data_IF_399392204783
#
_entry.id   IF_399392204783
#
_cell.length_a   1.000
_cell.length_b   1.000
_cell.length_c   1.000
_cell.angle_alpha   90.00
_cell.angle_beta   90.00
_cell.angle_gamma   90.00
#
_symmetry.space_group_name_H-M   'P 1'
#
loop_
_entity.id
_entity.type
_entity.pdbx_description
1 polymer ?
#
# COMPACT_ATOMS: atom_id res chain seq x y z
N UNK A 1 -1.60 -9.99 22.76
CA UNK A 1 -1.25 -8.79 22.40
C UNK A 1 -0.14 -8.61 21.53
N UNK A 2 -0.20 -7.49 20.50
CA UNK A 2 0.47 -7.57 19.51
C UNK A 2 1.43 -6.06 19.04
N UNK A 3 2.81 -6.23 19.71
CA UNK A 3 3.38 -5.07 19.14
C UNK A 3 3.98 -4.33 17.94
N UNK A 4 3.19 -3.71 17.53
CA UNK A 4 3.07 -3.51 16.04
C UNK A 4 4.62 -2.12 16.14
N UNK A 5 4.92 -1.80 14.40
CA UNK A 5 5.86 -1.00 14.14
C UNK A 5 5.42 -0.41 12.78
N UNK A 6 5.13 0.62 12.20
CA UNK A 6 4.77 1.16 11.10
C UNK A 6 5.83 1.60 9.69
N UNK A 7 6.88 1.63 10.41
CA UNK A 7 7.89 1.28 9.38
C UNK A 7 9.21 1.36 10.64
N UNK A 8 10.73 0.83 10.03
CA UNK A 8 12.00 0.96 10.89
C UNK A 8 12.61 0.72 9.17
N UNK A 9 13.43 1.92 9.13
CA UNK A 9 14.55 1.66 7.83
C UNK A 9 15.60 1.54 8.43
N UNK A 10 16.43 0.60 8.35
CA UNK A 10 16.33 -0.67 7.01
C UNK A 10 15.85 -2.27 8.01
N UNK A 11 16.46 -2.21 9.12
CA UNK A 11 16.01 -3.16 10.01
C UNK A 11 15.73 -3.09 11.68
N UNK A 12 15.08 -4.20 12.16
CA UNK A 12 14.98 -3.40 13.20
C UNK A 12 14.86 -5.28 14.00
N UNK A 13 15.93 -5.12 15.19
CA UNK A 13 15.90 -6.00 16.42
C UNK A 13 15.04 -5.47 17.72
N UNK A 14 14.18 -6.20 18.06
CA UNK A 14 13.46 -5.88 19.41
C UNK A 14 14.01 -6.80 20.59
N UNK A 15 13.47 -6.15 21.39
CA UNK A 15 13.73 -6.61 22.90
C UNK A 15 12.46 -5.91 23.95
N UNK A 16 12.16 -6.73 24.52
CA UNK A 16 11.10 -6.36 25.77
C UNK A 16 11.12 -6.75 26.99
N UNK A 17 11.70 -6.20 28.02
CA UNK A 17 11.85 -6.30 29.30
C UNK A 17 13.00 -7.45 29.30
N UNK A 18 14.04 -7.10 28.77
CA UNK A 18 15.69 -8.01 28.34
C UNK A 18 15.07 -9.29 27.30
N UNK A 19 13.89 -9.56 27.15
CA UNK A 19 13.68 -10.81 26.22
C UNK A 19 13.69 -10.51 25.09
N UNK A 20 14.82 -11.08 24.09
CA UNK A 20 14.38 -10.99 22.34
C UNK A 20 13.10 -11.65 21.95
N UNK A 21 12.16 -10.86 21.07
CA UNK A 21 11.49 -10.83 20.52
C UNK A 21 11.92 -11.22 18.76
N UNK A 22 12.08 -10.72 18.15
CA UNK A 22 12.17 -10.91 16.70
C UNK A 22 12.99 -9.82 16.33
N UNK A 23 13.41 -9.96 14.57
CA UNK A 23 14.00 -8.75 14.14
C UNK A 23 13.04 -8.86 12.09
N UNK A 24 13.32 -8.04 12.13
CA UNK A 24 12.32 -7.83 10.75
C UNK A 24 13.53 -6.94 9.68
N UNK A 25 13.33 -7.12 8.48
CA UNK A 25 14.12 -6.41 7.64
C UNK A 25 12.96 -5.92 6.40
N UNK A 26 13.46 -4.79 6.20
CA UNK A 26 12.47 -4.01 5.25
C UNK A 26 12.36 -2.68 5.78
N UNK A 27 12.38 -1.62 5.20
CA UNK A 27 12.70 -0.60 5.35
C UNK A 27 11.17 -0.08 5.59
N UNK A 28 10.47 -0.32 4.90
CA UNK A 28 9.21 0.74 4.49
C UNK A 28 7.64 -0.14 4.65
N UNK A 29 7.96 -1.35 4.94
CA UNK A 29 7.19 -2.21 5.11
C UNK A 29 6.37 -2.49 6.97
N UNK A 30 5.22 -2.55 7.40
CA UNK A 30 5.01 -2.50 9.12
C UNK A 30 5.08 -4.04 9.19
N UNK A 31 5.44 -4.41 10.61
CA UNK A 31 5.38 -5.65 10.70
C UNK A 31 5.15 -5.64 12.59
N UNK A 32 5.04 -6.88 12.85
CA UNK A 32 4.11 -7.29 14.49
C UNK A 32 4.59 -8.40 15.11
N UNK A 33 4.96 -8.21 16.19
CA UNK A 33 5.43 -9.37 17.31
C UNK A 33 4.64 -9.86 18.37
N UNK A 34 4.00 -10.92 18.43
CA UNK A 34 3.15 -11.24 19.57
C UNK A 34 4.19 -11.46 20.91
N UNK A 35 3.70 -10.22 21.77
CA UNK A 35 3.90 -10.28 22.93
C UNK A 35 3.31 -10.49 24.35
N UNK A 36 2.67 -11.61 24.19
CA UNK A 36 2.04 -12.33 25.26
C UNK A 36 2.69 -12.94 25.96
N UNK A 37 2.93 -12.72 27.42
CA UNK A 37 3.45 -13.62 28.56
C UNK A 37 4.90 -12.67 28.74
N UNK A 38 5.21 -11.87 27.87
CA UNK A 38 6.41 -10.76 28.26
C UNK A 38 6.15 -9.42 28.39
N UNK A 39 5.10 -9.34 28.62
CA UNK A 39 4.43 -7.59 29.39
C UNK A 39 3.91 -8.03 30.38
N UNK A 40 4.63 -7.06 31.70
CA UNK A 40 4.63 -6.22 33.10
C UNK A 40 3.21 -6.08 33.44
N UNK A 41 2.18 -6.70 33.07
CA UNK A 41 0.47 -5.60 33.87
C UNK A 41 0.94 -4.59 34.84
N UNK A 42 0.55 -3.73 34.61
CA UNK A 42 0.46 -2.90 35.78
C UNK A 42 1.97 -1.92 36.15
N UNK A 43 2.14 -2.36 35.29
CA UNK A 43 4.14 -1.83 35.60
C UNK A 43 4.80 -1.38 34.63
N UNK A 44 5.63 -0.45 34.42
CA UNK A 44 6.75 -0.26 33.52
C UNK A 44 6.86 -1.19 32.66
N UNK A 45 7.13 -1.33 31.27
CA UNK A 45 7.67 -1.86 30.40
C UNK A 45 8.91 -0.98 29.67
N UNK A 46 10.09 -2.37 29.38
CA UNK A 46 11.47 -1.38 28.98
C UNK A 46 11.07 -2.40 27.50
N UNK A 47 11.00 -1.46 26.20
CA UNK A 47 11.22 -1.83 24.93
C UNK A 47 12.69 -1.31 24.42
N UNK A 48 13.78 -1.93 24.05
CA UNK A 48 14.66 -1.65 23.25
C UNK A 48 14.51 -2.53 21.89
N UNK A 49 14.85 -1.40 20.92
CA UNK A 49 14.88 -1.51 19.50
C UNK A 49 16.38 -1.02 19.18
N UNK A 50 17.22 -1.82 18.38
CA UNK A 50 18.24 -1.71 17.49
C UNK A 50 18.24 -1.24 16.22
N UNK A 51 18.12 -0.57 15.58
CA UNK A 51 17.77 -0.42 14.37
C UNK A 51 19.84 -0.35 13.67
N UNK A 52 19.61 -0.93 12.53
CA UNK A 52 20.93 -1.26 11.85
C UNK A 52 20.43 -0.53 10.25
N UNK A 53 21.46 0.45 9.58
CA UNK A 53 21.05 0.64 8.10
C UNK A 53 21.48 0.41 7.24
N UNK A 54 22.35 -0.96 7.45
CA UNK A 54 23.23 -1.89 6.05
C UNK A 54 22.46 -3.26 6.89
N UNK A 55 22.30 -4.08 6.01
CA UNK A 55 21.75 -5.47 6.58
C UNK A 55 21.67 -6.56 5.01
N UNK A 56 21.79 -7.64 4.90
CA UNK A 56 22.36 -8.19 3.46
C UNK A 56 20.86 -7.69 2.19
N UNK A 57 20.01 -7.07 2.91
CA UNK A 57 18.66 -7.37 1.80
C UNK A 57 18.53 -5.36 1.72
N UNK A 58 19.42 -4.86 2.33
CA UNK A 58 18.68 -3.37 3.17
C UNK A 58 18.72 -2.16 1.26
N UNK A 59 19.64 -3.00 0.03
CA UNK A 59 19.36 -2.35 -1.33
C UNK A 59 17.84 -2.23 -2.18
N UNK A 60 17.21 -3.51 -1.56
CA UNK A 60 16.10 -3.10 -1.74
C UNK A 60 15.42 -2.29 -1.92
N UNK A 61 15.29 -1.38 -0.38
CA UNK A 61 15.26 0.27 0.25
C UNK A 61 16.00 1.21 -0.36
N UNK A 62 17.24 0.92 -1.31
CA UNK A 62 17.55 2.08 -1.58
C UNK A 62 17.53 2.51 -2.80
N UNK A 63 16.99 3.79 -2.89
CA UNK A 63 16.33 4.87 -4.21
C UNK A 63 17.32 5.86 -4.52
N UNK A 64 16.96 7.09 -5.34
CA UNK A 64 17.76 8.24 -5.22
C UNK A 64 17.33 8.91 -4.82
N UNK A 65 16.47 8.28 -3.20
CA UNK A 65 16.33 9.13 -2.21
C UNK A 65 17.51 9.61 -0.93
N UNK A 66 16.82 10.03 0.38
CA UNK A 66 17.62 9.93 1.54
C UNK A 66 17.56 8.50 2.19
N UNK A 67 18.73 7.89 2.41
CA UNK A 67 18.69 6.71 3.39
C UNK A 67 18.20 6.98 4.63
N UNK A 68 17.48 7.87 5.15
CA UNK A 68 17.27 8.25 6.74
C UNK A 68 17.31 7.19 7.42
N UNK A 69 18.01 6.32 8.32
CA UNK A 69 17.63 5.33 9.37
C UNK A 69 16.86 5.79 10.74
N UNK A 70 16.54 4.71 11.46
CA UNK A 70 15.05 4.72 12.17
C UNK A 70 14.31 4.49 12.03
N UNK A 71 13.08 4.44 13.19
CA UNK A 71 12.06 4.27 13.65
C UNK A 71 11.19 5.56 13.37
N UNK A 72 10.39 5.77 12.07
CA UNK A 72 9.91 6.82 11.60
C UNK A 72 8.37 7.06 11.50
N UNK A 73 7.65 5.87 11.78
CA UNK A 73 6.33 5.54 11.53
C UNK A 73 5.91 5.18 12.80
N UNK A 74 4.71 5.14 13.52
CA UNK A 74 3.62 4.55 14.72
C UNK A 74 4.40 3.16 14.93
N UNK A 75 4.22 3.27 16.49
CA UNK A 75 5.23 1.78 17.30
C UNK A 75 3.21 2.10 18.27
N UNK A 76 2.93 0.95 18.37
CA UNK A 76 2.26 0.89 19.28
C UNK A 76 1.24 -0.69 19.62
N UNK A 77 0.78 -1.02 20.97
CA UNK A 77 0.65 -2.62 20.93
C UNK A 77 -1.25 -2.17 21.10
N UNK A 78 -1.61 -3.53 20.26
CA UNK A 78 -2.48 -3.71 19.88
C UNK A 78 -3.02 -5.05 20.76
N UNK A 79 -4.29 -4.88 22.02
CA UNK A 79 -4.74 -6.07 22.82
C UNK A 79 -5.84 -6.50 21.77
N UNK A 80 -5.78 -7.98 21.94
CA UNK A 80 -6.28 -8.97 21.33
C UNK A 80 -6.91 -9.61 22.46
N UNK A 81 -8.20 -10.33 22.40
CA UNK A 81 -8.99 -11.12 23.35
C UNK A 81 -8.65 -12.10 23.56
N UNK A 82 -8.88 -12.77 24.74
CA UNK A 82 -7.50 -14.03 24.98
C UNK A 82 -7.72 -15.42 24.46
N UNK A 83 -9.23 -15.46 23.67
CA UNK A 83 -10.00 -16.89 23.65
C UNK A 83 -9.71 -16.50 21.76
N UNK A 84 -10.62 -15.71 21.47
CA UNK A 84 -10.53 -15.92 20.44
C UNK A 84 -11.13 -14.07 19.05
N UNK A 85 -10.61 -14.15 18.21
CA UNK A 85 -9.95 -12.78 17.50
C UNK A 85 -10.31 -12.35 15.98
N UNK A 86 -10.77 -11.72 15.92
CA UNK A 86 -10.34 -11.18 14.21
C UNK A 86 -9.64 -10.64 13.88
N UNK A 87 -8.47 -11.48 13.19
CA UNK A 87 -7.15 -11.28 12.86
C UNK A 87 -6.63 -10.30 11.81
N UNK A 88 -7.81 -10.97 10.82
CA UNK A 88 -7.54 -9.76 9.21
C UNK A 88 -8.81 -10.25 8.80
N UNK A 89 -9.16 -9.04 8.17
CA UNK A 89 -10.39 -8.77 7.26
C UNK A 89 -9.80 -8.55 5.95
N UNK A 90 -10.64 -8.75 4.76
CA UNK A 90 -10.32 -8.75 3.17
C UNK A 90 -11.42 -8.49 2.63
N UNK A 91 -11.93 -7.59 2.22
CA UNK A 91 -13.19 -6.83 1.53
C UNK A 91 -13.30 -6.77 0.16
N UNK A 92 -14.03 -7.50 -0.61
CA UNK A 92 -14.13 -7.61 -2.21
C UNK A 92 -15.47 -6.55 -2.62
N UNK A 93 -15.20 -6.02 -3.27
CA UNK A 93 -16.10 -5.39 -4.15
C UNK A 93 -16.82 -6.17 -5.54
N UNK A 94 -18.09 -6.53 -5.97
CA UNK A 94 -17.81 -6.71 -7.31
C UNK A 94 -19.36 -6.65 -7.52
N UNK A 95 -19.86 -5.72 -8.62
CA UNK A 95 -20.83 -5.38 -9.55
C UNK A 95 -21.37 -6.37 -10.46
N UNK A 96 -22.50 -6.23 -10.74
CA UNK A 96 -23.62 -6.84 -11.66
C UNK A 96 -22.65 -6.05 -13.16
N UNK A 97 -23.22 -7.03 -14.42
CA UNK A 97 -22.91 -6.28 -15.58
C UNK A 97 -23.25 -4.62 -16.02
N UNK A 98 -24.41 -4.35 -15.08
CA UNK A 98 -24.89 -3.03 -15.92
C UNK A 98 -24.22 -1.47 -14.41
N UNK A 99 -23.19 -2.21 -13.56
CA UNK A 99 -22.21 -1.81 -12.33
C UNK A 99 -23.70 -0.69 -11.62
N UNK A 100 -24.77 -1.36 -11.77
CA UNK A 100 -26.04 -1.06 -10.50
C UNK A 100 -26.19 -1.73 -9.35
N UNK A 101 -26.18 -2.73 -9.02
CA UNK A 101 -26.01 -3.82 -8.31
C UNK A 101 -24.11 -4.24 -7.67
N UNK A 102 -24.09 -4.32 -6.59
CA UNK A 102 -23.61 -4.92 -6.23
C UNK A 102 -23.24 -6.05 -4.91
N UNK A 103 -21.55 -6.95 -5.17
CA UNK A 103 -21.53 -8.33 -3.98
C UNK A 103 -20.44 -7.71 -3.19
N UNK A 104 -20.58 -7.80 -1.74
CA UNK A 104 -19.81 -7.65 -0.86
C UNK A 104 -19.43 -8.77 -0.50
N UNK A 105 -18.09 -8.77 -0.97
CA UNK A 105 -17.49 -10.47 -0.42
C UNK A 105 -16.63 -10.42 0.64
N UNK A 106 -16.75 -10.72 1.71
CA UNK A 106 -15.87 -10.59 3.17
C UNK A 106 -14.95 -12.22 3.63
N UNK A 107 -14.21 -11.98 3.83
CA UNK A 107 -13.17 -12.81 4.37
C UNK A 107 -12.50 -12.35 5.41
N UNK A 108 -13.14 -13.25 6.18
CA UNK A 108 -12.87 -13.20 7.71
C UNK A 108 -11.58 -14.28 8.28
N UNK A 109 -10.54 -13.56 8.87
CA UNK A 109 -9.43 -14.67 9.58
C UNK A 109 -9.95 -14.46 11.03
N UNK A 110 -10.18 -15.80 11.47
CA UNK A 110 -10.37 -15.66 13.15
C UNK A 110 -9.16 -16.35 13.38
N UNK A 111 -8.60 -16.17 14.37
CA UNK A 111 -7.20 -16.22 15.38
C UNK A 111 -8.13 -17.08 16.67
N UNK A 112 -7.78 -18.10 16.99
CA UNK A 112 -8.21 -19.28 18.05
C UNK A 112 -7.09 -19.40 18.88
N UNK A 113 -7.42 -19.36 20.36
CA UNK A 113 -5.84 -19.52 20.86
C UNK A 113 -6.68 -21.03 21.74
N UNK A 114 -7.55 -21.94 21.32
CA UNK A 114 -8.06 -22.75 22.00
C UNK A 114 -6.99 -23.80 22.17
N UNK A 115 -6.21 -24.52 23.14
CA UNK A 115 -5.47 -25.42 23.69
C UNK A 115 -5.83 -26.31 24.14
N UNK A 116 -6.84 -26.40 24.30
CA UNK A 116 -7.94 -27.59 24.82
C UNK A 116 -7.53 -29.14 24.12
N UNK A 117 -7.11 -30.29 24.79
CA UNK A 117 -6.69 -31.21 24.40
C UNK A 117 -7.61 -32.32 24.50
N UNK A 118 -8.22 -33.13 24.03
CA UNK A 118 -9.19 -34.41 24.27
C UNK A 118 -8.47 -35.59 24.77
N UNK A 119 -8.70 -36.42 25.38
CA UNK A 119 -7.55 -37.60 25.55
C UNK A 119 -7.15 -38.44 24.75
N UNK A 120 -5.84 -38.46 24.95
CA UNK A 120 -4.33 -38.73 23.65
C UNK A 120 -4.08 -37.50 22.87
N UNK A 121 -4.49 -36.42 23.36
CA UNK A 121 -3.66 -35.34 22.87
C UNK A 121 -4.30 -34.62 21.55
N UNK A 122 -5.43 -34.82 21.19
CA UNK A 122 -6.43 -34.51 20.09
C UNK A 122 -6.87 -33.08 20.62
N UNK A 123 -6.67 -32.53 19.03
CA UNK A 123 -7.48 -30.71 19.77
C UNK A 123 -8.78 -31.09 20.25
N UNK A 124 -9.32 -29.91 21.00
CA UNK A 124 -10.87 -29.88 21.09
C UNK A 124 -11.15 -29.16 19.73
N UNK A 125 -12.29 -29.64 19.59
CA UNK A 125 -13.15 -28.93 18.56
C UNK A 125 -13.50 -27.23 18.93
N UNK A 126 -13.24 -27.01 20.15
CA UNK A 126 -13.57 -25.66 21.00
C UNK A 126 -15.45 -25.67 20.87
N UNK A 127 -15.68 -24.18 21.22
CA UNK A 127 -17.34 -24.15 21.00
C UNK A 127 -17.61 -23.38 19.60
N UNK A 128 -18.56 -23.00 19.56
CA UNK A 128 -19.36 -22.24 18.02
C UNK A 128 -19.10 -20.42 18.97
N UNK A 129 -19.51 -20.09 17.67
CA UNK A 129 -19.93 -18.67 17.79
C UNK A 129 -20.00 -18.03 16.22
N UNK A 130 -20.79 -16.87 17.12
CA UNK A 130 -21.41 -16.19 15.67
C UNK A 130 -20.68 -15.15 15.06
N UNK A 131 -20.45 -14.80 14.27
CA UNK A 131 -20.22 -13.36 13.46
C UNK A 131 -20.88 -12.85 12.26
N UNK A 132 -21.12 -11.39 12.94
CA UNK A 132 -22.38 -10.23 12.63
C UNK A 132 -20.85 -9.76 11.60
N UNK A 133 -22.19 -9.20 10.29
CA UNK A 133 -21.47 -8.01 9.29
C UNK A 133 -22.53 -7.55 9.66
N UNK A 134 -22.32 -6.16 9.99
CA UNK A 134 -22.70 -4.62 9.32
C UNK A 134 -22.60 -3.62 8.58
N UNK A 135 -23.14 -3.12 7.38
CA UNK A 135 -22.90 -2.50 6.72
C UNK A 135 -23.49 -0.97 6.78
N UNK A 136 -22.83 -0.23 6.79
CA UNK A 136 -23.29 1.22 7.01
C UNK A 136 -23.07 2.36 6.20
N UNK A 137 -24.04 2.82 5.86
CA UNK A 137 -23.63 4.32 5.10
C UNK A 137 -22.86 5.08 5.87
N UNK A 138 -22.28 6.25 5.04
CA UNK A 138 -21.23 7.13 5.47
C UNK A 138 -21.86 8.35 7.20
N UNK A 139 -22.94 8.42 7.01
CA UNK A 139 -24.22 9.50 8.65
C UNK A 139 -23.91 7.72 9.16
N UNK A 140 -23.97 6.99 8.96
CA UNK A 140 -24.07 5.78 10.10
C UNK A 140 -25.25 5.10 9.89
N UNK A 141 -26.37 5.02 8.94
CA UNK A 141 -27.29 4.39 8.85
C UNK A 141 -27.04 2.70 8.53
N UNK A 142 -27.24 1.53 9.12
CA UNK A 142 -27.85 0.24 8.91
C UNK A 142 -28.40 0.20 7.30
N UNK A 143 -27.36 -0.41 6.54
CA UNK A 143 -28.00 -0.59 5.61
C UNK A 143 -28.09 -2.20 4.64
N UNK A 144 -27.46 -2.90 5.46
CA UNK A 144 -27.48 -4.49 5.24
C UNK A 144 -26.76 -4.86 6.10
N UNK A 145 -27.10 -6.08 7.04
CA UNK A 145 -26.16 -6.99 7.98
C UNK A 145 -27.03 -8.67 7.57
N UNK A 146 -26.35 -9.54 8.13
CA UNK A 146 -25.83 -10.25 8.42
C UNK A 146 -24.88 -11.18 9.14
N UNK A 147 -26.23 -12.40 10.31
CA UNK A 147 -25.40 -12.99 11.11
C UNK A 147 -24.94 -14.72 10.80
N UNK A 148 -24.21 -15.45 11.08
CA UNK A 148 -23.67 -16.77 10.71
C UNK A 148 -23.39 -17.34 11.95
N UNK A 149 -23.90 -18.43 12.16
CA UNK A 149 -23.13 -19.21 13.10
C UNK A 149 -21.78 -20.09 12.57
N UNK A 150 -21.17 -20.13 13.38
CA UNK A 150 -19.63 -20.24 13.27
C UNK A 150 -19.57 -21.65 13.80
N UNK A 151 -19.51 -23.11 13.35
CA UNK A 151 -19.19 -24.07 14.09
C UNK A 151 -17.73 -24.67 14.19
N UNK A 152 -17.93 -25.18 15.67
CA UNK A 152 -16.69 -25.82 16.23
C UNK A 152 -15.69 -25.93 15.36
N UNK A 153 -14.72 -25.92 15.90
CA UNK A 153 -13.32 -26.67 14.89
C UNK A 153 -12.48 -26.71 15.56
N UNK A 154 -11.41 -27.58 15.32
CA UNK A 154 -9.55 -27.78 15.91
C UNK A 154 -8.80 -26.55 15.41
N UNK A 155 -9.04 -26.16 14.09
CA UNK A 155 -8.06 -25.30 13.88
C UNK A 155 -7.73 -24.03 14.82
N UNK A 156 -6.43 -23.51 14.85
CA UNK A 156 -6.14 -22.61 15.40
C UNK A 156 -6.24 -21.05 14.47
N UNK A 157 -6.60 -21.01 13.49
CA UNK A 157 -6.86 -19.96 12.40
C UNK A 157 -8.09 -20.48 12.01
N UNK A 158 -9.38 -19.74 11.65
CA UNK A 158 -10.12 -20.50 10.61
C UNK A 158 -10.63 -19.02 9.46
N UNK A 159 -10.59 -19.47 8.47
CA UNK A 159 -11.03 -18.33 7.48
C UNK A 159 -12.66 -18.58 7.55
N UNK A 160 -13.65 -17.57 7.59
CA UNK A 160 -15.25 -17.28 7.45
C UNK A 160 -15.13 -16.24 6.26
N UNK A 161 -16.18 -16.95 5.29
CA UNK A 161 -16.41 -16.52 3.92
C UNK A 161 -18.17 -15.80 4.06
N UNK A 162 -18.02 -14.65 3.95
CA UNK A 162 -19.85 -13.73 3.52
C UNK A 162 -19.42 -13.25 2.76
N UNK A 163 -20.89 -13.08 2.20
CA UNK A 163 -21.28 -12.85 1.29
C UNK A 163 -22.43 -11.88 1.03
N UNK A 164 -22.40 -10.58 0.94
CA UNK A 164 -24.14 -9.55 1.08
C UNK A 164 -23.98 -8.52 -0.69
N UNK A 165 -25.40 -8.90 -0.37
CA UNK A 165 -25.97 -8.07 -1.92
C UNK A 165 -26.17 -6.63 -1.49
N UNK A 166 -25.51 -6.01 -2.01
CA UNK A 166 -25.85 -4.35 -1.72
C UNK A 166 -26.53 -3.78 -2.91
N UNK A 167 -27.76 -3.32 -2.75
CA UNK A 167 -28.39 -3.40 -4.19
C UNK A 167 -28.42 -1.29 -4.01
N UNK A 168 -27.96 -1.49 -5.52
CA UNK A 168 -27.60 0.46 -6.08
C UNK A 168 -26.62 1.60 -5.19
N UNK A 169 -25.49 0.79 -4.70
CA UNK A 169 -24.69 1.15 -4.05
C UNK A 169 -23.61 2.45 -4.46
N UNK A 170 -23.51 3.80 -3.53
CA UNK A 170 -22.91 4.64 -4.51
C UNK A 170 -21.38 4.42 -5.04
N UNK A 171 -21.18 4.61 -5.84
CA UNK A 171 -19.84 4.18 -6.14
C UNK A 171 -18.50 5.13 -5.71
N UNK A 172 -17.22 4.23 -5.34
CA UNK A 172 -16.37 5.25 -5.11
C UNK A 172 -15.36 5.62 -6.37
N UNK A 173 -15.36 6.53 -6.41
CA UNK A 173 -13.93 7.31 -7.86
C UNK A 173 -13.27 8.21 -7.50
N UNK A 174 -12.37 8.89 -7.51
CA UNK A 174 -11.38 9.76 -6.97
C UNK A 174 -11.95 11.66 -7.21
N UNK A 175 -13.63 11.39 -8.36
CA UNK A 175 -14.15 12.41 -8.14
C UNK A 175 -15.45 12.30 -6.85
N UNK A 176 -15.75 11.32 -6.65
CA UNK A 176 -16.98 10.78 -5.91
C UNK A 176 -16.34 9.89 -4.54
N UNK A 177 -16.12 10.04 -3.91
CA UNK A 177 -15.05 9.36 -3.07
C UNK A 177 -16.11 8.81 -1.59
N UNK A 178 -16.91 8.32 -2.14
CA UNK A 178 -18.00 7.71 -0.88
C UNK A 178 -17.43 6.43 -0.49
N UNK A 179 -17.26 6.41 0.94
CA UNK A 179 -16.95 5.27 2.22
C UNK A 179 -18.28 4.80 2.59
N UNK A 180 -18.42 3.39 2.41
CA UNK A 180 -19.10 3.01 3.36
C UNK A 180 -18.47 2.40 4.89
N UNK A 181 -18.93 1.79 5.57
CA UNK A 181 -18.16 1.46 7.35
C UNK A 181 -19.03 -0.11 7.34
N UNK A 182 -17.40 -0.63 7.05
CA UNK A 182 -18.23 -2.14 7.58
C UNK A 182 -17.90 -2.14 8.84
N UNK A 183 -18.87 -3.16 9.81
CA UNK A 183 -18.28 -3.47 10.99
C UNK A 183 -18.54 -5.08 11.59
N UNK A 184 -17.35 -5.84 11.28
CA UNK A 184 -17.59 -7.19 11.73
C UNK A 184 -17.61 -7.55 12.94
N UNK A 185 -18.49 -8.57 13.64
CA UNK A 185 -18.47 -8.68 14.99
C UNK A 185 -18.35 -9.82 15.45
N UNK A 186 -17.47 -10.86 16.49
CA UNK A 186 -17.06 -11.74 16.94
C UNK A 186 -18.46 -12.32 18.20
N UNK A 187 -19.13 -12.88 18.15
CA UNK A 187 -20.20 -12.86 19.07
C UNK A 187 -19.69 -14.44 20.11
N UNK A 188 -19.53 -14.25 21.12
CA UNK A 188 -19.89 -15.69 22.38
C UNK A 188 -20.97 -15.38 22.71
N UNK A 189 -22.17 -16.49 22.62
CA UNK A 189 -22.87 -16.72 24.36
C UNK A 189 -23.87 -14.98 24.11
N UNK A 190 -24.25 -14.13 22.32
CA UNK A 190 -24.57 -13.21 22.32
C UNK A 190 -23.99 -12.00 22.55
N UNK A 191 -22.75 -12.13 22.75
CA UNK A 191 -21.83 -10.99 23.51
C UNK A 191 -20.52 -10.81 22.38
N UNK A 192 -20.75 -9.54 22.04
CA UNK A 192 -19.50 -8.98 21.33
C UNK A 192 -18.13 -8.98 21.73
N UNK A 193 -17.26 -10.15 21.84
CA UNK A 193 -16.03 -10.56 22.14
C UNK A 193 -15.72 -9.15 21.42
N UNK A 194 -14.86 -9.53 20.40
CA UNK A 194 -14.08 -8.83 19.52
C UNK A 194 -14.75 -8.20 17.95
N UNK A 195 -13.80 -7.00 17.65
CA UNK A 195 -15.31 -5.99 16.57
C UNK A 195 -13.80 -5.50 15.87
N UNK A 196 -13.68 -5.40 14.61
CA UNK A 196 -13.47 -4.91 13.45
C UNK A 196 -14.19 -4.02 12.36
N UNK A 197 -13.20 -3.00 11.88
CA UNK A 197 -14.49 -1.49 11.45
C UNK A 197 -13.48 -1.65 9.91
N UNK A 198 -13.94 -1.49 8.90
CA UNK A 198 -12.93 -1.06 7.47
C UNK A 198 -13.84 -0.18 6.71
N UNK A 199 -13.83 0.76 6.21
CA UNK A 199 -14.09 1.88 5.09
C UNK A 199 -14.12 0.94 3.98
N UNK A 200 -15.38 1.01 3.27
CA UNK A 200 -15.73 0.54 1.79
C UNK A 200 -16.04 1.23 0.90
N UNK A 201 -15.18 0.92 -0.06
CA UNK A 201 -15.60 1.38 -1.55
C UNK A 201 -16.03 0.71 -2.61
N UNK A 202 -17.46 1.40 -3.42
CA UNK A 202 -17.40 0.23 -4.28
C UNK A 202 -17.26 0.38 -4.93
N UNK A 203 -15.99 -0.05 -5.54
CA UNK A 203 -15.28 0.27 -6.65
C UNK A 203 -14.41 -1.05 -7.52
N UNK A 204 -14.71 -1.14 -8.71
CA UNK A 204 -13.89 -2.47 -9.54
C UNK A 204 -13.51 -1.95 -10.52
N UNK A 205 -11.98 -2.55 -11.28
CA UNK A 205 -11.13 -2.52 -11.88
C UNK A 205 -11.41 -3.43 -13.24
N UNK A 206 -11.08 -2.71 -14.31
CA UNK A 206 -11.27 -3.95 -15.47
C UNK A 206 -9.60 -3.09 -16.12
N UNK A 207 -9.15 -4.33 -17.13
CA UNK A 207 -8.13 -3.94 -18.29
C UNK A 207 -8.64 -4.58 -19.35
N UNK A 208 -9.76 -4.75 -19.28
CA UNK A 208 -10.53 -6.04 -21.04
C UNK A 208 -10.17 -4.73 -21.97
N UNK A 209 -9.73 -5.17 -22.88
CA UNK A 209 -9.57 -5.34 -24.37
C UNK A 209 -8.61 -4.29 -24.70
N UNK A 210 -7.45 -4.06 -23.46
CA UNK A 210 -6.73 -2.71 -23.84
C UNK A 210 -6.92 -1.54 -22.90
N UNK A 211 -8.03 -1.24 -22.16
CA UNK A 211 -8.29 -0.38 -21.62
C UNK A 211 -8.66 -0.20 -20.01
N UNK A 212 -8.22 0.62 -19.60
CA UNK A 212 -8.00 1.02 -18.05
C UNK A 212 -9.58 1.56 -17.81
N UNK A 213 -10.17 0.99 -16.99
CA UNK A 213 -11.76 1.24 -16.38
C UNK A 213 -11.99 0.96 -14.58
N UNK A 214 -12.36 2.12 -14.66
CA UNK A 214 -13.32 1.96 -13.19
C UNK A 214 -14.57 2.01 -13.27
N UNK A 215 -15.32 0.67 -12.77
CA UNK A 215 -16.79 1.17 -12.39
C UNK A 215 -17.29 1.25 -14.08
N UNK A 216 -16.39 0.68 -15.04
CA UNK A 216 -16.79 0.47 -16.38
C UNK A 216 -16.78 1.30 -17.40
N UNK A 217 -16.15 2.77 -16.50
CA UNK A 217 -15.97 3.87 -16.94
C UNK A 217 -14.12 4.04 -17.69
N UNK A 218 -13.95 4.45 -18.78
CA UNK A 218 -12.39 4.32 -19.10
C UNK A 218 -11.67 5.62 -18.27
N UNK A 219 -10.83 5.41 -17.87
CA UNK A 219 -10.46 6.78 -16.51
C UNK A 219 -9.11 7.48 -17.76
N UNK A 220 -8.89 8.81 -17.06
CA UNK A 220 -7.18 9.47 -17.87
C UNK A 220 -7.03 9.45 -16.27
N UNK A 221 -5.43 9.51 -15.90
CA UNK A 221 -4.85 9.33 -14.91
C UNK A 221 -4.05 10.61 -15.22
N UNK A 222 -4.26 11.59 -14.68
CA UNK A 222 -2.94 12.68 -14.34
C UNK A 222 -2.20 13.10 -13.31
N UNK A 223 -0.99 12.44 -13.16
CA UNK A 223 -0.46 11.91 -11.72
C UNK A 223 0.76 12.82 -11.70
N UNK A 224 1.54 12.43 -10.50
CA UNK A 224 2.19 12.42 -10.22
C UNK A 224 2.95 11.78 -9.26
N UNK A 225 4.49 11.62 -8.92
CA UNK A 225 5.30 10.77 -8.25
C UNK A 225 5.28 11.64 -6.97
N UNK A 226 5.38 10.69 -5.68
CA UNK A 226 5.78 11.11 -3.91
C UNK A 226 6.13 10.46 -3.55
N UNK A 227 7.46 10.79 -3.35
CA UNK A 227 7.92 10.74 -2.02
C UNK A 227 7.44 11.01 -0.70
N UNK A 228 7.35 9.82 0.35
CA UNK A 228 6.68 10.04 1.56
C UNK A 228 7.73 10.85 2.71
N UNK A 229 8.29 11.40 2.02
CA UNK A 229 9.04 12.77 2.90
C UNK A 229 9.09 14.27 2.76
N UNK A 230 9.64 14.89 3.71
CA UNK A 230 9.04 16.32 4.05
C UNK A 230 10.98 17.45 4.25
N UNK A 231 11.16 18.29 3.96
CA UNK A 231 12.04 19.29 4.57
C UNK A 231 12.57 19.17 5.92
N UNK A 232 11.37 19.46 6.92
CA UNK A 232 11.43 19.74 7.75
C UNK A 232 11.62 18.48 9.00
N UNK A 233 11.19 17.10 8.49
CA UNK A 233 11.20 16.05 9.31
C UNK A 233 11.15 14.83 9.02
N UNK A 234 11.93 15.07 7.45
CA UNK A 234 12.43 13.88 6.64
C UNK A 234 11.33 12.97 6.75
N UNK A 235 11.79 11.68 6.61
CA UNK A 235 10.44 10.51 6.71
C UNK A 235 9.35 10.51 7.43
N UNK A 236 9.52 11.33 8.78
CA UNK A 236 8.46 11.30 9.94
C UNK A 236 7.49 12.33 9.66
N UNK A 237 6.74 11.72 8.46
CA UNK A 237 5.57 12.69 7.73
C UNK A 237 4.61 12.36 8.88
N UNK A 238 3.11 13.27 8.70
CA UNK A 238 2.29 13.89 9.72
C UNK A 238 1.17 14.19 8.81
N UNK A 239 0.17 13.61 9.59
CA UNK A 239 -1.50 14.08 8.70
C UNK A 239 -1.43 15.38 8.31
N UNK A 240 -1.20 16.19 8.38
CA UNK A 240 -0.77 17.93 8.22
C UNK A 240 -0.58 17.87 6.80
N UNK A 241 1.30 17.02 6.64
CA UNK A 241 1.56 16.89 5.72
C UNK A 241 1.29 16.54 4.75
N UNK A 242 0.27 14.91 4.76
CA UNK A 242 -0.24 14.41 3.53
C UNK A 242 -1.63 15.05 2.86
N UNK A 243 -2.29 16.12 4.17
CA UNK A 243 -3.25 16.44 3.65
C UNK A 243 -3.44 17.51 2.82
N UNK A 244 -2.01 18.41 3.26
CA UNK A 244 -1.53 19.21 2.78
C UNK A 244 -1.58 18.76 1.23
N UNK A 245 -0.37 18.01 0.97
CA UNK A 245 -0.23 17.70 -0.45
C UNK A 245 -1.55 17.00 -1.12
N UNK A 246 -2.17 16.77 -0.99
CA UNK A 246 -3.69 16.16 -1.40
C UNK A 246 -4.34 16.75 -1.44
N UNK A 247 -4.58 18.04 -0.89
CA UNK A 247 -5.27 19.00 -1.17
C UNK A 247 -4.85 19.93 -2.36
N UNK A 248 -3.62 20.67 -2.27
CA UNK A 248 -2.50 21.28 -3.54
C UNK A 248 -2.74 19.97 -4.76
N UNK A 249 -2.42 18.84 -4.69
CA UNK A 249 -2.45 17.97 -5.72
C UNK A 249 -4.06 18.46 -6.42
N UNK A 250 -5.38 18.41 -5.47
CA UNK A 250 -6.82 18.22 -6.59
C UNK A 250 -6.75 19.54 -7.05
N UNK A 251 -6.30 20.58 -6.30
CA UNK A 251 -5.95 22.11 -6.61
C UNK A 251 -5.77 21.81 -8.19
N UNK A 252 -4.56 21.39 -8.32
CA UNK A 252 -3.98 21.41 -9.29
C UNK A 252 -4.21 20.33 -10.62
N UNK A 253 -5.79 19.59 -10.26
CA UNK A 253 -6.45 18.94 -10.98
C UNK A 253 -5.58 17.71 -11.31
N UNK A 254 -4.62 17.19 -10.70
CA UNK A 254 -4.28 16.14 -10.88
C UNK A 254 -5.38 14.80 -9.35
N UNK A 255 -5.09 13.86 -10.19
CA UNK A 255 -6.84 12.72 -9.86
C UNK A 255 -5.65 11.10 -9.49
N UNK A 256 -4.37 11.42 -9.49
CA UNK A 256 -3.50 10.14 -9.63
C UNK A 256 -2.06 10.44 -8.82
N UNK A 257 -1.75 9.63 -7.76
CA UNK A 257 -0.41 9.90 -7.11
C UNK A 257 0.03 8.44 -7.12
N UNK A 258 1.61 8.04 -8.02
CA UNK A 258 2.15 7.00 -7.56
C UNK A 258 3.38 7.26 -6.48
N UNK A 259 3.09 6.05 -5.77
CA UNK A 259 3.85 6.10 -4.49
C UNK A 259 5.58 5.95 -4.88
N UNK A 260 6.23 6.65 -5.30
CA UNK A 260 7.45 6.18 -5.32
C UNK A 260 8.76 6.11 -3.89
N UNK A 261 9.07 5.11 -3.96
CA UNK A 261 9.10 3.27 -4.81
C UNK A 261 8.63 2.55 -3.75
N UNK A 262 8.15 2.99 -2.65
CA UNK A 262 7.56 2.30 -1.54
C UNK A 262 6.31 2.23 -1.33
N UNK A 263 5.52 1.70 -0.06
CA UNK A 263 4.64 1.77 0.57
C UNK A 263 4.50 3.14 1.51
N UNK A 264 3.78 4.21 1.56
CA UNK A 264 4.08 5.02 1.94
C UNK A 264 2.98 4.84 3.37
N UNK A 265 3.09 5.76 4.28
CA UNK A 265 2.44 6.03 5.49
C UNK A 265 1.07 5.23 5.29
N UNK A 266 0.32 4.51 5.90
CA UNK A 266 -0.77 4.14 5.86
C UNK A 266 -1.80 5.09 5.96
N UNK A 267 -2.02 6.19 7.01
CA UNK A 267 -2.33 7.29 7.10
C UNK A 267 -2.89 8.57 5.74
N UNK A 268 -1.92 8.25 4.93
CA UNK A 268 -1.86 9.24 3.45
C UNK A 268 -2.40 7.66 2.62
N UNK A 269 -2.77 7.40 2.57
CA UNK A 269 -3.50 5.57 1.94
C UNK A 269 -5.07 6.21 2.48
N UNK A 270 -5.10 6.25 3.44
CA UNK A 270 -6.56 6.45 3.96
C UNK A 270 -6.84 8.12 3.66
N UNK A 271 -6.14 8.91 3.86
CA UNK A 271 -6.93 10.52 3.50
C UNK A 271 -6.92 10.08 1.56
N UNK A 272 -6.33 9.60 1.08
CA UNK A 272 -6.45 9.29 -0.75
C UNK A 272 -8.17 8.51 -0.83
N UNK A 273 -8.26 7.30 -0.02
CA UNK A 273 -9.48 6.92 0.35
C UNK A 273 -10.70 8.16 0.87
N UNK A 274 -10.42 8.87 1.54
CA UNK A 274 -11.14 9.90 1.74
C UNK A 274 -11.98 11.19 1.30
N UNK A 275 -10.72 11.28 0.47
CA UNK A 275 -10.49 13.05 -0.76
C UNK A 275 -10.66 12.58 -1.90
N UNK A 276 -10.38 11.19 -2.37
CA UNK A 276 -10.54 10.46 -3.55
C UNK A 276 -9.21 10.75 -4.45
N UNK A 277 -8.36 10.61 -4.40
CA UNK A 277 -7.40 10.27 -5.04
C UNK A 277 -6.89 8.73 -5.54
N UNK A 278 -6.50 9.05 -6.92
CA UNK A 278 -5.97 7.12 -7.49
C UNK A 278 -4.96 7.33 -7.37
N UNK A 279 -4.20 5.82 -6.47
CA UNK A 279 -3.32 5.06 -6.13
C UNK A 279 -2.38 4.59 -6.63
N UNK A 280 -1.18 4.49 -7.06
CA UNK A 280 -0.14 3.20 -7.87
C UNK A 280 0.69 3.10 -6.50
N UNK A 281 0.52 1.48 -6.15
CA UNK A 281 1.37 1.37 -4.65
C UNK A 281 2.20 0.14 -5.20
N UNK A 282 3.44 0.75 -4.66
CA UNK A 282 4.75 0.25 -5.31
C UNK A 282 5.43 -0.66 -4.06
N UNK A 283 5.87 -2.16 -4.15
CA UNK A 283 6.56 -3.02 -3.32
C UNK A 283 7.67 -2.12 -3.72
N UNK A 284 8.82 -2.58 -2.14
CA UNK A 284 10.02 -1.84 -2.52
C UNK A 284 11.05 -2.93 -3.06
N UNK A 285 11.53 -2.77 -4.02
CA UNK A 285 12.19 -3.83 -4.85
C UNK A 285 13.21 -3.14 -5.84
N UNK A 286 12.91 -1.94 -6.20
CA UNK A 286 14.06 -0.93 -7.00
C UNK A 286 15.53 -1.08 -6.58
N UNK A 287 16.15 -0.64 -7.90
CA UNK A 287 17.86 -0.70 -7.32
C UNK A 287 19.05 -1.56 -7.34
N UNK A 288 18.25 -2.56 -7.21
CA UNK A 288 18.93 -3.71 -6.33
C UNK A 288 19.44 -5.08 -7.28
N UNK A 289 19.22 -5.03 -9.15
CA UNK A 289 19.37 -5.36 -10.33
C UNK A 289 20.63 -6.71 -10.03
N UNK A 290 21.41 -6.62 -8.82
CA UNK A 290 22.12 -7.71 -8.45
C UNK A 290 21.49 -8.44 -7.40
N UNK A 291 20.92 -8.03 -6.56
CA UNK A 291 20.02 -9.11 -5.85
C UNK A 291 19.02 -9.68 -6.44
N UNK A 292 17.98 -9.18 -7.35
CA UNK A 292 16.99 -9.40 -7.88
C UNK A 292 17.49 -10.67 -9.35
N UNK A 293 18.80 -11.02 -9.49
CA UNK A 293 19.53 -12.29 -9.67
C UNK A 293 19.76 -13.07 -9.04
N UNK A 294 19.84 -12.83 -7.52
CA UNK A 294 19.69 -14.47 -6.92
C UNK A 294 18.96 -15.03 -6.31
N UNK A 295 18.95 -15.55 -6.15
CA UNK A 295 17.14 -16.48 -5.87
C UNK A 295 17.35 -16.47 -4.20
N UNK A 296 18.80 -17.03 -3.01
CA UNK A 296 18.49 -16.53 -1.86
C UNK A 296 17.75 -15.37 -1.16
N UNK A 297 17.34 -14.41 -2.52
CA UNK A 297 16.57 -13.09 -1.70
C UNK A 297 15.70 -13.27 -1.89
N UNK A 298 14.58 -14.62 -2.55
CA UNK A 298 13.44 -14.91 -2.52
C UNK A 298 12.69 -14.63 -1.39
N UNK A 299 13.02 -15.06 0.11
CA UNK A 299 12.37 -14.28 1.08
C UNK A 299 11.93 -13.07 1.37
N UNK A 300 13.01 -12.22 1.44
CA UNK A 300 13.21 -10.95 1.11
C UNK A 300 12.46 -10.29 0.28
N UNK A 301 12.26 -10.69 -1.17
CA UNK A 301 11.32 -10.27 -2.48
C UNK A 301 9.65 -10.75 -1.82
N UNK A 302 9.19 -11.75 -1.36
CA UNK A 302 8.10 -12.49 -1.28
C UNK A 302 7.64 -11.57 0.33
N UNK A 303 8.90 -11.39 1.29
CA UNK A 303 8.27 -10.75 2.18
C UNK A 303 7.93 -9.36 1.95
N UNK A 304 8.06 -8.30 1.35
CA UNK A 304 7.99 -7.38 0.89
C UNK A 304 6.69 -6.92 -0.10
N UNK A 305 6.73 -7.96 -1.04
CA UNK A 305 5.36 -8.18 -1.29
C UNK A 305 4.03 -8.10 -0.70
N UNK A 306 4.05 -9.51 0.29
CA UNK A 306 3.17 -9.77 0.75
C UNK A 306 2.81 -8.52 2.11
N UNK A 307 3.79 -7.94 2.45
CA UNK A 307 3.48 -6.62 3.91
C UNK A 307 2.68 -6.09 3.20
N UNK A 308 3.38 -5.38 1.81
CA UNK A 308 2.57 -4.47 1.61
C UNK A 308 0.92 -4.44 0.95
N UNK A 309 0.90 -5.82 0.37
CA UNK A 309 -0.34 -5.71 -0.21
C UNK A 309 -1.27 -6.43 0.86
N UNK A 310 -1.15 -6.82 1.63
CA UNK A 310 -1.86 -7.45 2.92
C UNK A 310 -2.05 -6.46 3.92
N UNK A 311 -0.92 -5.13 3.90
CA UNK A 311 -1.72 -3.82 4.79
C UNK A 311 -2.39 -2.74 4.38
N UNK A 312 -2.08 -3.08 2.86
CA UNK A 312 -3.18 -2.32 2.07
C UNK A 312 -4.51 -2.60 1.37
N UNK A 313 -4.71 -3.85 1.23
CA UNK A 313 -5.78 -4.57 0.49
C UNK A 313 -7.07 -3.85 0.54
N UNK A 314 -7.50 -3.44 1.57
CA UNK A 314 -8.39 -3.46 1.45
C UNK A 314 -8.65 -1.49 1.00
N UNK A 315 -7.99 -0.84 0.73
CA UNK A 315 -7.84 0.33 0.25
C UNK A 315 -8.62 0.75 -1.03
N UNK A 316 -9.65 1.86 -1.14
CA UNK A 316 -10.52 1.65 -2.56
C UNK A 316 -9.39 2.66 -3.58
N UNK A 317 -8.59 3.71 -2.96
CA UNK A 317 -7.30 4.18 -3.86
C UNK A 317 -7.25 3.58 -4.49
N UNK A 318 -6.53 2.52 -4.57
CA UNK A 318 -4.99 1.75 -4.79
C UNK A 318 -6.15 0.93 -5.92
N UNK A 319 -5.36 1.39 -7.32
CA UNK A 319 -6.06 0.89 -8.65
C UNK A 319 -4.96 0.12 -9.32
N UNK A 320 -3.58 -0.47 -8.99
CA UNK A 320 -2.90 -0.85 -9.46
C UNK A 320 -1.79 -1.27 -8.40
N UNK A 321 -1.37 -2.25 -8.51
CA UNK A 321 0.18 -3.18 -7.94
C UNK A 321 1.38 -2.56 -8.63
N UNK A 322 2.37 -2.09 -7.84
CA UNK A 322 3.68 -2.05 -8.98
C UNK A 322 4.54 -2.81 -8.42
N UNK A 323 5.78 -3.35 -9.28
CA UNK A 323 6.82 -4.52 -8.74
C UNK A 323 8.05 -3.82 -9.09
N UNK A 324 8.68 -3.19 -7.70
CA UNK A 324 9.89 -2.61 -7.90
C UNK A 324 9.75 -1.00 -8.78
N UNK A 325 11.33 -0.35 -9.31
CA UNK A 325 11.40 0.00 -10.02
C UNK A 325 12.51 0.09 -10.82
N UNK A 326 12.32 0.20 -12.35
CA UNK A 326 13.29 0.44 -13.50
C UNK A 326 14.59 -0.85 -13.63
N UNK A 327 14.02 -2.02 -12.87
CA UNK A 327 14.46 -3.19 -12.94
C UNK A 327 14.78 -4.02 -14.72
N UNK A 328 15.88 -5.33 -14.98
CA UNK A 328 15.38 -6.39 -15.41
C UNK A 328 14.06 -6.81 -15.19
N UNK A 329 13.77 -7.47 -15.80
CA UNK A 329 12.52 -8.67 -15.52
C UNK A 329 13.32 -9.78 -15.25
N UNK A 330 12.94 -10.42 -13.91
CA UNK A 330 13.94 -11.75 -13.19
C UNK A 330 13.12 -12.29 -13.25
N UNK A 331 13.59 -14.14 -12.60
CA UNK A 331 12.57 -14.81 -11.84
C UNK A 331 11.52 -14.29 -10.65
N UNK A 332 12.73 -13.35 -9.94
CA UNK A 332 12.27 -12.53 -8.66
C UNK A 332 10.86 -11.84 -8.71
N UNK A 333 11.14 -10.95 -9.43
CA UNK A 333 10.37 -10.09 -10.42
C UNK A 333 8.85 -10.83 -10.24
N UNK A 334 9.06 -12.01 -11.22
CA UNK A 334 7.75 -12.65 -11.62
C UNK A 334 7.21 -14.04 -10.58
N UNK A 335 7.84 -13.87 -9.28
CA UNK A 335 7.68 -14.42 -8.14
C UNK A 335 6.64 -13.25 -7.58
N UNK A 336 7.16 -12.39 -7.14
CA UNK A 336 6.18 -11.11 -6.80
C UNK A 336 4.95 -11.12 -7.32
N UNK A 337 4.81 -10.70 -8.72
CA UNK A 337 3.61 -10.62 -9.49
C UNK A 337 3.15 -11.44 -8.81
N UNK A 338 3.17 -12.61 -9.26
CA UNK A 338 2.19 -13.88 -8.63
C UNK A 338 1.79 -13.79 -7.38
N UNK A 339 2.75 -14.09 -6.55
CA UNK A 339 2.17 -13.85 -5.35
C UNK A 339 0.83 -12.51 -5.10
N UNK A 340 1.53 -11.62 -5.56
CA UNK A 340 0.74 -10.29 -5.21
C UNK A 340 -0.74 -10.55 -5.95
N UNK A 341 -0.90 -11.15 -7.01
CA UNK A 341 -2.10 -11.74 -8.41
C UNK A 341 -2.80 -12.25 -6.97
N UNK A 342 -2.30 -13.36 -6.48
CA UNK A 342 -2.83 -14.77 -5.34
C UNK A 342 -3.45 -13.79 -4.33
N UNK A 343 -3.14 -12.73 -3.76
CA UNK A 343 -3.53 -12.11 -2.78
C UNK A 343 -4.57 -11.46 -2.77
N UNK A 344 -4.10 -10.36 -3.84
CA UNK A 344 -5.19 -9.55 -4.96
C UNK A 344 -5.32 -9.55 -6.33
N UNK A 345 -6.35 -10.49 -6.73
CA UNK A 345 -7.14 -10.60 -7.90
C UNK A 345 -7.81 -9.66 -8.35
N UNK A 346 -8.17 -9.05 -7.72
CA UNK A 346 -8.90 -7.50 -8.18
C UNK A 346 -8.32 -6.07 -8.67
N UNK A 347 -6.91 -6.32 -8.76
CA UNK A 347 -6.24 -5.03 -9.21
C UNK A 347 -5.04 -5.67 -10.09
N UNK A 348 -4.67 -4.95 -11.03
CA UNK A 348 -3.59 -5.14 -11.90
C UNK A 348 -2.66 -5.07 -11.53
N UNK A 349 -1.12 -5.37 -12.15
CA UNK A 349 0.04 -5.40 -11.74
C UNK A 349 0.46 -4.75 -13.35
N UNK A 350 1.88 -3.72 -12.46
CA UNK A 350 2.38 -3.37 -13.51
C UNK A 350 4.71 -3.53 -13.03
N UNK A 351 5.08 -3.68 -14.00
CA UNK A 351 6.16 -3.18 -13.95
C UNK A 351 6.74 -2.18 -14.77
N UNK A 352 7.40 -1.22 -13.66
CA UNK A 352 7.60 -0.04 -13.85
C UNK A 352 8.79 0.41 -14.96
N UNK A 353 9.32 0.91 -15.75
CA UNK A 353 9.99 1.32 -17.23
C UNK A 353 9.62 -0.23 -17.98
N UNK A 354 8.87 -1.10 -17.97
CA UNK A 354 8.88 -1.99 -18.85
C UNK A 354 7.50 -1.79 -19.46
N UNK A 355 7.77 -2.01 -21.01
CA UNK A 355 6.76 -1.50 -21.90
C UNK A 355 6.72 -2.63 -22.81
N UNK A 356 7.52 -3.72 -23.11
CA UNK A 356 7.83 -4.92 -24.31
C UNK A 356 6.52 -5.30 -24.40
N UNK A 357 5.97 -5.84 -25.28
CA UNK A 357 5.36 -6.27 -26.11
C UNK A 357 5.08 -8.19 -25.37
N UNK A 358 6.82 -8.68 -25.46
CA UNK A 358 6.43 -9.82 -25.09
C UNK A 358 6.26 -10.23 -23.45
N UNK A 359 6.44 -8.97 -23.00
CA UNK A 359 5.98 -9.15 -20.95
C UNK A 359 5.01 -10.16 -20.77
N UNK A 360 5.63 -10.80 -19.83
CA UNK A 360 4.10 -12.16 -19.78
C UNK A 360 2.80 -11.57 -19.63
N UNK A 361 1.47 -12.20 -19.37
CA UNK A 361 0.32 -12.25 -19.27
C UNK A 361 -0.18 -11.82 -18.06
N UNK A 362 0.45 -12.36 -17.28
CA UNK A 362 0.39 -11.49 -15.56
C UNK A 362 1.21 -10.18 -15.19
N UNK A 363 1.70 -9.49 -16.23
CA UNK A 363 1.90 -8.11 -16.23
C UNK A 363 0.87 -7.45 -16.89
N UNK A 364 -0.14 -6.99 -16.33
CA UNK A 364 -1.54 -6.32 -16.83
C UNK A 364 -0.71 -5.25 -17.21
N UNK A 365 -0.78 -4.08 -17.06
CA UNK A 365 0.03 -2.85 -17.57
C UNK A 365 1.46 -2.79 -18.58
N UNK A 366 1.18 -1.68 -19.22
CA UNK A 366 2.55 -1.62 -19.93
C UNK A 366 3.28 -0.34 -19.40
N UNK A 367 4.16 -0.02 -18.83
CA UNK A 367 4.65 1.52 -17.73
C UNK A 367 6.28 1.85 -18.05
N UNK A 368 5.96 2.76 -19.60
CA UNK A 368 7.30 3.12 -20.35
C UNK A 368 7.58 4.39 -19.28
N UNK A 369 9.24 4.78 -19.48
CA UNK A 369 9.86 5.82 -18.94
C UNK A 369 10.12 7.05 -19.72
N UNK A 370 9.83 8.00 -19.39
CA UNK A 370 10.49 9.17 -20.01
C UNK A 370 10.67 9.15 -21.57
N UNK A 371 9.32 8.19 -22.68
CA UNK A 371 9.77 8.16 -24.16
C UNK A 371 9.36 9.37 -24.48
N UNK A 372 9.58 9.03 -25.93
CA UNK A 372 9.43 10.56 -26.77
C UNK A 372 7.76 10.67 -27.52
N UNK A 373 7.11 11.24 -27.80
CA UNK A 373 5.77 11.65 -27.75
C UNK A 373 5.37 10.60 -29.19
N UNK A 374 6.52 10.56 -29.64
CA UNK A 374 6.47 8.91 -30.73
C UNK A 374 6.38 7.46 -30.68
N UNK A 375 7.12 7.81 -29.77
CA UNK A 375 7.13 6.33 -28.99
C UNK A 375 6.09 5.95 -28.65
N UNK A 376 5.18 7.04 -27.39
CA UNK A 376 4.00 6.40 -26.91
C UNK A 376 3.10 6.55 -27.72
N UNK A 377 2.34 7.20 -28.85
CA UNK A 377 1.96 7.12 -30.04
C UNK A 377 1.63 5.53 -30.84
N UNK A 378 3.09 5.43 -30.78
CA UNK A 378 2.98 3.81 -31.76
C UNK A 378 2.51 2.77 -30.35
N UNK A 379 2.95 3.09 -29.02
CA UNK A 379 2.56 1.99 -28.27
C UNK A 379 1.62 2.29 -27.87
N UNK A 380 0.55 3.25 -27.72
CA UNK A 380 -0.76 3.48 -27.78
C UNK A 380 -1.59 3.02 -28.97
N UNK A 381 -1.28 3.09 -29.63
CA UNK A 381 -1.68 2.64 -31.09
C UNK A 381 -1.80 1.20 -31.33
N UNK A 382 -1.18 0.33 -30.80
CA UNK A 382 -0.65 -0.91 -31.22
C UNK A 382 -1.32 -1.80 -30.04
N UNK A 383 -1.07 -1.28 -29.02
CA UNK A 383 -1.30 -2.10 -27.47
C UNK A 383 -2.52 -2.74 -27.03
N UNK A 384 -2.63 -3.92 -26.91
CA UNK A 384 -3.65 -4.60 -26.26
C UNK A 384 -3.90 -4.68 -24.66
N UNK A 385 -3.04 -3.89 -24.31
CA UNK A 385 -2.95 -3.49 -22.74
C UNK A 385 -3.17 -2.15 -22.44
N UNK A 386 -3.54 -2.08 -21.39
CA UNK A 386 -3.11 -0.53 -21.19
C UNK A 386 -2.16 0.21 -20.67
N UNK A 387 -1.50 1.44 -20.92
CA UNK A 387 -0.20 2.27 -20.91
C UNK A 387 -0.33 2.93 -19.67
N UNK A 388 0.32 3.08 -18.74
CA UNK A 388 0.06 3.98 -17.35
C UNK A 388 2.07 4.28 -17.45
N UNK A 389 2.53 5.81 -18.04
CA UNK A 389 3.44 5.56 -18.12
C UNK A 389 4.03 6.13 -16.25
N UNK A 390 4.36 5.42 -15.44
CA UNK A 390 4.64 5.77 -14.02
C UNK A 390 5.85 6.84 -13.88
N UNK A 391 6.26 6.98 -15.14
CA UNK A 391 7.45 8.41 -14.88
C UNK A 391 7.10 8.78 -16.14
N UNK A 392 7.07 10.20 -16.30
CA UNK A 392 7.48 11.36 -17.47
C UNK A 392 7.50 12.99 -17.55
N UNK A 393 8.09 13.03 -17.99
CA UNK A 393 8.77 14.45 -18.09
C UNK A 393 9.24 14.63 -16.25
N UNK A 394 10.42 14.48 -16.37
CA UNK A 394 11.60 14.93 -15.40
C UNK A 394 11.52 16.33 -15.31
N UNK A 395 10.99 17.04 -13.85
CA UNK A 395 11.00 18.32 -13.65
C UNK A 395 12.29 18.93 -13.41
N UNK A 396 13.27 18.14 -13.13
CA UNK A 396 14.73 18.57 -13.13
C UNK A 396 15.51 18.28 -13.80
N UNK A 397 15.53 17.11 -14.56
CA UNK A 397 16.43 16.00 -15.57
C UNK A 397 16.36 16.65 -16.92
N UNK A 398 17.32 15.84 -17.66
CA UNK A 398 17.81 16.31 -19.00
C UNK A 398 16.62 16.67 -20.07
N UNK A 399 15.51 16.44 -19.61
CA UNK A 399 14.32 16.55 -21.00
C UNK A 399 13.34 18.14 -20.21
N UNK A 400 13.85 18.54 -19.09
CA UNK A 400 13.13 19.62 -18.33
C UNK A 400 11.62 19.38 -18.03
N UNK A 401 10.33 20.46 -18.18
CA UNK A 401 9.56 20.61 -18.28
C UNK A 401 8.95 20.09 -19.75
N UNK A 402 9.76 20.73 -20.73
CA UNK A 402 9.73 20.30 -22.17
C UNK A 402 8.61 18.76 -22.77
N UNK A 403 7.74 19.53 -23.42
CA UNK A 403 7.25 18.32 -24.18
C UNK A 403 5.94 17.69 -23.24
N UNK A 404 5.61 18.01 -22.18
CA UNK A 404 4.54 17.71 -20.97
C UNK A 404 3.44 17.22 -22.05
N UNK A 405 2.87 18.46 -22.69
CA UNK A 405 1.77 18.67 -23.85
C UNK A 405 1.85 17.57 -24.73
N UNK A 406 2.84 17.31 -25.18
CA UNK A 406 3.47 16.85 -26.51
C UNK A 406 3.13 15.59 -26.14
N UNK A 407 3.67 14.61 -25.37
CA UNK A 407 3.73 13.60 -24.32
C UNK A 407 2.39 13.02 -24.09
N UNK A 408 1.98 13.81 -23.27
CA UNK A 408 0.43 13.79 -22.81
C UNK A 408 -0.41 13.39 -23.87
N UNK A 409 -0.51 14.20 -24.91
CA UNK A 409 -1.42 14.51 -26.04
C UNK A 409 -0.92 13.11 -26.99
N UNK A 410 0.16 12.48 -27.49
CA UNK A 410 0.60 11.22 -28.07
C UNK A 410 -0.04 10.04 -27.04
N UNK A 411 0.40 10.14 -25.62
CA UNK A 411 -0.20 8.86 -25.03
C UNK A 411 -1.49 8.49 -24.94
N UNK A 412 -2.18 9.57 -24.80
CA UNK A 412 -3.74 9.70 -24.36
C UNK A 412 -4.80 9.79 -25.82
N UNK A 413 -4.06 9.48 -26.37
CA UNK A 413 -4.94 9.54 -28.17
C UNK A 413 -5.22 9.03 -28.75
N UNK A 414 -5.12 7.27 -27.88
CA UNK A 414 -5.65 6.15 -27.82
C UNK A 414 -5.80 5.62 -26.81
N UNK A 415 -7.53 4.51 -26.93
CA UNK A 415 -8.01 4.36 -25.55
C UNK A 415 -7.17 3.19 -24.52
N UNK A 416 -6.38 2.71 -25.02
CA UNK A 416 -4.74 1.88 -24.79
C UNK A 416 -4.24 2.89 -23.58
N UNK A 417 -3.78 4.24 -24.07
CA UNK A 417 -3.21 5.51 -23.21
C UNK A 417 -3.66 5.46 -21.96
N UNK A 418 -3.47 5.25 -21.30
CA UNK A 418 -4.49 5.62 -19.73
C UNK A 418 -4.08 7.17 -18.98
N UNK A 419 -2.91 7.19 -19.19
CA UNK A 419 -2.28 8.48 -18.43
C UNK A 419 -1.03 8.27 -17.86
N UNK A 420 -0.41 9.45 -17.29
CA UNK A 420 1.12 9.61 -16.30
C UNK A 420 1.19 9.84 -15.51
N UNK A 421 1.94 9.88 -14.64
CA UNK A 421 2.76 10.45 -13.39
C UNK A 421 3.82 11.51 -13.62
N UNK A 422 4.08 12.79 -13.67
CA UNK A 422 4.97 13.37 -13.74
C UNK A 422 6.17 13.33 -12.57
N UNK A 423 7.34 13.14 -13.15
CA UNK A 423 8.83 13.18 -11.88
C UNK A 423 8.99 14.21 -11.13
N UNK A 424 8.87 14.92 -10.49
CA UNK A 424 8.13 14.39 -9.79
C UNK A 424 6.94 15.24 -8.45
N UNK A 425 6.26 15.40 -7.71
CA UNK A 425 5.21 16.15 -7.02
C UNK A 425 6.43 17.30 -6.35
N UNK A 426 7.02 17.06 -5.62
CA UNK A 426 8.06 17.88 -4.48
C UNK A 426 9.59 17.26 -4.53
N UNK A 427 10.68 18.32 -4.53
CA UNK A 427 11.91 17.73 -4.22
C UNK A 427 11.94 17.29 -3.18
N UNK A 428 13.46 16.57 -2.75
CA UNK A 428 13.56 15.70 -1.88
C UNK A 428 14.71 16.32 -1.15
N UNK A 429 14.47 17.57 -1.31
CA UNK A 429 15.15 18.23 -0.31
C UNK A 429 15.12 18.09 1.23
N UNK A 430 16.14 18.26 2.52
CA UNK A 430 15.73 17.81 3.47
C UNK A 430 17.06 19.24 3.96
N UNK A 431 16.00 19.89 5.08
CA UNK A 431 16.88 21.22 5.87
C UNK A 431 17.93 20.57 6.57
N UNK A 432 19.09 21.23 6.49
CA UNK A 432 19.37 21.37 7.33
C UNK A 432 20.75 22.58 7.66
N UNK A 433 20.95 22.68 9.09
CA UNK A 433 22.01 23.98 9.33
C UNK A 433 23.16 24.19 8.45
N UNK A 434 23.86 24.83 8.19
CA UNK A 434 24.45 25.24 7.77
C UNK A 434 25.94 25.42 8.30
N UNK A 435 26.58 24.38 8.57
CA UNK A 435 28.09 24.41 9.43
C UNK A 435 29.03 24.78 8.36
N UNK A 436 28.99 25.68 7.95
CA UNK A 436 30.37 26.33 6.80
C UNK A 436 30.73 27.87 7.81
N UNK A 437 31.74 28.24 7.68
CA UNK A 437 32.59 29.19 8.13
C UNK A 437 31.94 30.46 7.17
N UNK A 438 31.48 31.80 7.99
CA UNK A 438 30.87 32.99 7.94
C UNK A 438 31.23 33.77 6.40
N UNK A 439 32.33 33.09 5.80
CA UNK A 439 33.24 33.69 4.83
C UNK A 439 32.35 33.35 3.37
N UNK A 440 31.48 31.53 3.52
CA UNK A 440 31.46 31.54 2.38
C UNK A 440 29.89 31.68 2.58
N UNK A 441 28.93 32.24 2.97
CA UNK A 441 27.99 32.88 3.66
C UNK A 441 27.14 34.20 2.80
N UNK A 442 28.54 34.88 2.09
CA UNK A 442 27.92 36.35 1.74
C UNK A 442 27.12 35.94 0.20
N UNK A 443 27.03 34.37 -0.07
CA UNK A 443 26.57 34.47 -1.52
C UNK A 443 25.17 33.75 -1.05
N UNK A 444 24.80 33.61 0.22
CA UNK A 444 23.21 32.70 0.35
C UNK A 444 22.29 34.30 0.80
N UNK A 445 21.03 34.08 0.34
CA UNK A 445 20.14 35.36 0.55
C UNK A 445 20.40 35.43 2.36
N UNK A 446 19.88 36.27 2.46
CA UNK A 446 19.48 37.39 3.89
C UNK A 446 18.14 36.16 4.21
N UNK A 447 18.40 35.69 5.33
CA UNK A 447 17.30 34.74 5.54
C UNK A 447 17.15 33.17 5.22
N UNK A 448 18.74 32.82 4.67
CA UNK A 448 18.71 31.29 4.72
C UNK A 448 19.37 31.02 5.50
N UNK A 449 18.89 30.21 6.20
CA UNK A 449 19.35 29.82 7.69
C UNK A 449 19.77 27.99 7.55
N UNK A 450 19.62 27.95 6.06
CA UNK A 450 19.43 25.88 5.36
C UNK A 450 20.01 26.18 4.47
N UNK A 451 21.32 25.37 4.30
CA UNK A 451 21.48 24.71 2.86
C UNK A 451 20.46 23.28 2.23
N UNK A 452 20.07 23.57 0.78
CA UNK A 452 19.43 22.37 0.86
C UNK A 452 20.67 21.32 0.28
N UNK A 453 20.51 19.83 1.02
CA UNK A 453 21.55 19.40 0.44
C UNK A 453 21.48 18.80 -0.94
N UNK A 454 20.86 18.76 -1.84
CA UNK A 454 20.58 18.26 -3.61
C UNK A 454 21.29 19.33 -4.27
N UNK A 455 21.95 20.64 -3.51
CA UNK A 455 23.16 21.48 -4.18
C UNK A 455 24.11 21.24 -4.12
N UNK A 456 24.38 19.68 -3.47
CA UNK A 456 26.27 19.05 -2.90
C UNK A 456 26.88 18.65 -4.16
#
# INVERSE_FOLDING_TARGET
VKLHFGGVWSSAEVWLNGNFIGTHNGGYTSFSFDVDGKLKAGESNQLAVRVRQVNPDYKFDVYDDWTLGGIYRDVFLEAMPKKRWIDRLIVKTEFDELYKDAQLKINIMVGDRNKETLPGNYPSPGESYNMRVTLYTKDGKDLEHQEILVPAHTATNREVLMTMRVNNPLHWTAETPYLYRLRVELLEKNMVVHSRTEHVGFREISTAGGVFRINGQAVKLRGVNRHDEHPDVGRATTKEHWLQDIKLMKAANINYVRMAHYAHAQGFVELCDELGMYVGEEVSLGGAADLMYDASFSGAVLQRSYETVVRDINRPSIIYWSIGNEDALTSLHMASVKLVKNLDPTRPVLLPWRAEEWLPAEVDILAPHYWKPQEYDLLACRSNRPIISTEYTHSFGVDGFGGLGARWKALTKHPSGTGAAIWMWADQGIKTPVLRPKEKLSKLSEGDDYLRIDDA
#
